data_IF_362177665515
#
_entry.id   IF_362177665515
#
_cell.length_a   1.000
_cell.length_b   1.000
_cell.length_c   1.000
_cell.angle_alpha   90.00
_cell.angle_beta   90.00
_cell.angle_gamma   90.00
#
_symmetry.space_group_name_H-M   'P 1'
#
loop_
_entity.id
_entity.type
_entity.pdbx_description
1 polymer ?
#
# COMPACT_ATOMS: atom_id res chain seq x y z
N UNK A 1 3.51 -3.43 -30.12
CA UNK A 1 4.46 -1.71 -31.03
C UNK A 1 3.80 -1.72 -31.86
N UNK A 2 3.44 -2.46 -33.49
CA UNK A 2 3.20 -1.58 -34.60
C UNK A 2 2.06 -1.08 -34.53
N UNK A 3 0.94 -1.56 -33.63
CA UNK A 3 -0.43 -0.67 -33.89
C UNK A 3 -0.21 0.36 -33.50
N UNK A 4 0.62 1.08 -32.40
CA UNK A 4 0.79 2.40 -31.73
C UNK A 4 1.36 3.28 -32.67
N UNK A 5 2.40 2.50 -33.49
CA UNK A 5 2.80 3.92 -34.10
C UNK A 5 2.09 4.18 -35.60
N UNK A 6 1.48 3.24 -35.73
CA UNK A 6 0.77 3.35 -37.08
C UNK A 6 -0.59 4.46 -36.91
N UNK A 7 -1.04 4.67 -35.61
CA UNK A 7 -1.73 5.76 -35.16
C UNK A 7 -1.28 6.81 -34.22
N UNK A 8 -0.17 7.25 -34.11
CA UNK A 8 0.39 8.39 -32.94
C UNK A 8 -0.12 9.56 -33.47
N UNK A 9 -0.69 9.95 -34.57
CA UNK A 9 -1.68 11.07 -34.99
C UNK A 9 -3.50 10.87 -34.34
N UNK A 10 -3.60 10.42 -34.01
CA UNK A 10 -5.05 10.27 -33.01
C UNK A 10 -4.93 9.73 -31.57
N UNK A 11 -3.80 9.55 -30.95
CA UNK A 11 -3.86 9.17 -29.60
C UNK A 11 -3.31 11.13 -28.82
N UNK A 12 -4.46 11.09 -27.62
CA UNK A 12 -4.59 12.56 -27.21
C UNK A 12 -3.79 12.04 -25.71
N UNK A 13 -2.93 13.03 -25.29
CA UNK A 13 -1.94 12.47 -24.29
C UNK A 13 -2.83 11.33 -23.16
N UNK A 14 -3.82 12.07 -23.33
CA UNK A 14 -4.86 11.27 -22.19
C UNK A 14 -5.04 9.29 -22.66
N UNK A 15 -4.81 8.71 -24.26
CA UNK A 15 -4.74 7.84 -24.65
C UNK A 15 -3.75 7.21 -24.08
N UNK A 16 -2.28 7.89 -23.90
CA UNK A 16 -0.88 7.60 -23.17
C UNK A 16 -1.13 6.81 -22.13
N UNK A 17 -1.48 7.87 -21.19
CA UNK A 17 -1.68 7.84 -19.31
C UNK A 17 -2.42 6.26 -19.42
N UNK A 18 -4.08 6.08 -20.02
CA UNK A 18 -4.51 4.89 -20.60
C UNK A 18 -3.50 3.75 -20.83
N UNK A 19 -3.07 3.69 -21.91
CA UNK A 19 -1.94 2.85 -22.38
C UNK A 19 -0.67 2.16 -21.75
N UNK A 20 -0.19 3.67 -20.77
CA UNK A 20 0.61 3.25 -19.57
C UNK A 20 0.00 2.22 -18.58
N UNK A 21 -1.02 2.84 -17.86
CA UNK A 21 -1.80 2.59 -16.81
C UNK A 21 -2.07 0.54 -17.30
N UNK A 22 -3.04 0.61 -18.64
CA UNK A 22 -3.22 -1.16 -19.15
C UNK A 22 -1.81 -1.78 -18.73
N UNK A 23 -0.58 -1.25 -19.29
CA UNK A 23 0.72 -2.29 -19.52
C UNK A 23 0.75 -2.27 -17.94
N UNK A 24 0.82 -1.09 -17.41
CA UNK A 24 1.43 -1.59 -15.84
C UNK A 24 0.19 -2.29 -14.96
N UNK A 25 -0.93 -2.99 -15.53
CA UNK A 25 -1.67 -3.55 -14.88
C UNK A 25 -1.39 -4.69 -15.52
N UNK A 26 -0.64 -5.10 -16.63
CA UNK A 26 -0.10 -6.55 -17.08
C UNK A 26 1.20 -6.62 -16.88
N UNK A 27 1.89 -6.01 -16.06
CA UNK A 27 3.10 -6.35 -15.40
C UNK A 27 3.97 -6.03 -16.64
N UNK A 28 3.90 -4.74 -17.80
CA UNK A 28 4.61 -4.73 -18.83
C UNK A 28 5.60 -3.50 -18.14
N UNK A 29 6.27 -3.06 -17.27
CA UNK A 29 6.93 -2.19 -16.76
C UNK A 29 7.23 -1.06 -17.36
N UNK A 30 8.27 -1.85 -18.33
CA UNK A 30 9.09 -0.95 -19.29
C UNK A 30 8.49 -0.11 -20.15
N UNK A 31 7.37 -1.06 -21.11
CA UNK A 31 6.85 -0.22 -21.92
C UNK A 31 5.69 0.68 -20.94
N UNK A 32 4.93 0.33 -19.93
CA UNK A 32 4.36 1.24 -19.39
C UNK A 32 4.94 2.66 -19.03
N UNK A 33 6.09 2.78 -18.71
CA UNK A 33 6.81 3.95 -18.00
C UNK A 33 7.34 4.27 -19.38
N UNK A 34 7.38 3.96 -20.59
CA UNK A 34 7.55 4.53 -22.04
C UNK A 34 6.21 5.68 -22.10
N UNK A 35 5.44 4.93 -22.01
CA UNK A 35 3.96 5.57 -22.46
C UNK A 35 3.86 6.84 -21.53
N UNK A 36 4.25 6.24 -20.00
CA UNK A 36 3.41 7.64 -19.06
C UNK A 36 4.13 8.96 -19.26
N UNK A 37 5.47 8.62 -19.78
CA UNK A 37 6.75 9.80 -19.47
C UNK A 37 6.35 10.31 -21.04
N UNK A 38 5.50 9.69 -22.33
CA UNK A 38 4.91 10.58 -22.88
C UNK A 38 3.75 11.37 -22.75
N UNK A 39 3.16 10.78 -21.70
CA UNK A 39 1.88 11.67 -20.88
C UNK A 39 2.64 12.83 -20.14
N UNK A 40 2.99 12.33 -19.22
CA UNK A 40 4.04 13.51 -18.65
C UNK A 40 4.51 14.75 -19.51
N UNK A 41 5.09 14.47 -20.29
CA UNK A 41 5.49 15.34 -21.38
C UNK A 41 4.32 16.72 -21.45
N UNK A 42 3.08 15.86 -22.00
CA UNK A 42 2.11 16.12 -22.09
C UNK A 42 0.86 17.01 -20.69
N UNK A 43 1.82 16.72 -19.33
CA UNK A 43 1.56 17.50 -18.36
C UNK A 43 0.28 16.85 -17.51
N UNK A 44 0.36 15.62 -17.88
CA UNK A 44 -1.12 14.71 -17.50
C UNK A 44 -1.25 13.98 -15.86
N UNK A 45 -2.35 14.21 -15.38
CA UNK A 45 -2.22 14.14 -13.70
C UNK A 45 -2.42 12.40 -13.72
N UNK A 46 -2.90 11.33 -14.69
CA UNK A 46 -3.17 10.13 -14.09
C UNK A 46 -1.26 10.03 -14.51
N UNK A 47 -0.62 10.25 -15.23
CA UNK A 47 0.37 9.49 -15.67
C UNK A 47 1.67 10.18 -14.45
N UNK A 48 1.27 11.24 -14.27
CA UNK A 48 2.53 11.69 -12.75
C UNK A 48 1.86 10.54 -11.74
N UNK A 49 0.65 10.18 -11.72
CA UNK A 49 0.36 9.52 -10.42
C UNK A 49 0.94 8.37 -10.78
N UNK A 50 0.74 7.43 -11.80
CA UNK A 50 0.93 6.10 -11.85
C UNK A 50 2.60 5.67 -12.44
N UNK A 51 3.42 7.19 -12.57
CA UNK A 51 4.52 6.71 -12.66
C UNK A 51 5.11 6.86 -11.01
N UNK A 52 4.42 7.69 -10.95
CA UNK A 52 4.98 7.56 -9.03
C UNK A 52 4.46 6.30 -8.36
N UNK A 53 3.57 5.29 -8.70
CA UNK A 53 3.26 4.52 -8.22
C UNK A 53 4.15 3.28 -8.63
N UNK A 54 4.70 2.93 -9.71
CA UNK A 54 5.88 2.30 -9.92
C UNK A 54 7.27 2.67 -9.03
N UNK A 55 7.47 4.16 -9.13
CA UNK A 55 8.59 4.39 -8.30
C UNK A 55 8.55 4.37 -6.59
N UNK A 56 7.10 3.98 -6.17
CA UNK A 56 6.53 3.82 -4.95
C UNK A 56 7.20 2.15 -4.56
N UNK A 57 6.35 1.28 -5.38
CA UNK A 57 6.24 -0.03 -5.58
C UNK A 57 7.35 -0.96 -5.84
N UNK A 58 7.57 -0.88 -7.19
CA UNK A 58 8.44 -1.77 -8.35
C UNK A 58 9.91 -1.92 -7.86
N UNK A 59 10.69 -2.64 -7.23
CA UNK A 59 12.09 -2.76 -6.74
C UNK A 59 12.76 -2.69 -7.40
N UNK A 60 12.78 -2.88 -9.03
CA UNK A 60 14.04 -2.51 -9.47
C UNK A 60 13.75 -1.62 -10.26
N UNK A 61 12.47 -0.58 -10.56
CA UNK A 61 12.55 1.03 -10.79
C UNK A 61 12.06 2.02 -9.14
N UNK A 62 12.43 1.13 -8.04
CA UNK A 62 12.05 1.97 -6.80
C UNK A 62 12.64 3.51 -6.44
N UNK A 63 12.30 4.15 -6.67
CA UNK A 63 12.85 5.61 -6.36
C UNK A 63 11.65 6.26 -5.25
N UNK A 64 11.97 6.82 -4.32
CA UNK A 64 10.70 7.30 -3.29
C UNK A 64 11.19 9.09 -3.24
N UNK A 65 11.94 9.43 -3.47
CA UNK A 65 12.15 10.95 -3.70
C UNK A 65 11.37 11.68 -4.91
N UNK A 66 11.54 10.68 -6.17
CA UNK A 66 11.24 10.81 -7.13
C UNK A 66 9.43 10.51 -7.18
N UNK A 67 9.09 9.49 -6.86
CA UNK A 67 7.85 8.78 -6.31
C UNK A 67 6.69 10.02 -5.55
N UNK A 68 7.28 10.74 -4.40
CA UNK A 68 7.13 11.74 -4.44
C UNK A 68 6.98 13.08 -4.84
N UNK A 69 8.20 13.51 -5.61
CA UNK A 69 7.83 14.68 -6.24
C UNK A 69 6.73 14.35 -7.27
N UNK A 70 6.56 13.67 -8.22
CA UNK A 70 5.21 12.98 -9.42
C UNK A 70 4.27 12.82 -8.79
N UNK A 71 3.94 12.17 -7.17
CA UNK A 71 2.82 12.21 -6.93
C UNK A 71 2.34 13.64 -6.38
N UNK A 72 2.89 14.90 -5.83
CA UNK A 72 2.71 15.97 -5.59
C UNK A 72 1.93 16.29 -6.76
N UNK A 73 2.71 16.90 -7.79
CA UNK A 73 2.27 17.13 -9.33
C UNK A 73 1.51 17.08 -9.56
N UNK A 74 0.65 15.45 -9.46
CA UNK A 74 -0.67 14.81 -9.60
C UNK A 74 -1.54 15.27 -9.32
N UNK A 75 -1.07 15.99 -7.70
CA UNK A 75 -2.30 16.32 -6.71
C UNK A 75 -2.67 17.60 -6.81
N UNK A 76 -1.54 18.33 -7.53
CA UNK A 76 -1.70 19.88 -7.44
C UNK A 76 -2.59 19.98 -9.29
N UNK A 77 -2.90 19.22 -9.68
CA UNK A 77 -3.82 18.87 -10.79
C UNK A 77 -5.24 18.03 -10.46
N UNK A 78 -5.15 17.66 -9.43
CA UNK A 78 -6.50 16.92 -9.25
C UNK A 78 -6.61 15.89 -9.12
N UNK A 79 -5.88 15.34 -8.89
CA UNK A 79 -6.09 13.73 -8.94
C UNK A 79 -5.19 13.40 -7.60
N UNK A 80 -6.62 13.16 -7.04
CA UNK A 80 -6.59 13.07 -5.47
C UNK A 80 -6.38 11.26 -5.00
N UNK A 81 -6.15 10.67 -5.70
CA UNK A 81 -5.48 9.42 -5.75
C UNK A 81 -4.20 9.17 -5.30
N UNK A 82 -3.17 10.26 -5.66
CA UNK A 82 -1.42 10.68 -5.24
C UNK A 82 -1.83 11.24 -3.65
N UNK A 83 -2.77 11.65 -3.00
CA UNK A 83 -2.79 11.53 -1.48
C UNK A 83 -2.52 10.19 -0.55
N UNK A 84 -3.33 9.22 -1.28
CA UNK A 84 -3.42 7.81 -0.69
C UNK A 84 -2.37 7.48 -0.76
N UNK A 85 -1.17 7.32 -2.18
CA UNK A 85 -0.09 7.22 -1.93
C UNK A 85 1.15 7.70 -1.12
N UNK A 86 1.01 9.08 -1.20
CA UNK A 86 1.93 10.25 -0.48
C UNK A 86 1.50 9.32 1.27
N UNK A 87 0.49 9.28 1.48
CA UNK A 87 -0.21 8.65 2.88
C UNK A 87 1.11 7.58 3.36
N UNK A 88 0.38 6.32 2.06
CA UNK A 88 1.48 5.37 2.34
C UNK A 88 3.03 5.76 2.61
N UNK A 89 3.85 6.35 1.16
CA UNK A 89 4.98 6.90 1.73
C UNK A 89 5.36 7.08 2.82
N UNK A 90 4.98 8.02 3.37
CA UNK A 90 5.26 8.90 4.90
C UNK A 90 4.43 7.94 5.94
N UNK A 91 3.73 6.91 5.75
CA UNK A 91 4.25 5.91 6.94
C UNK A 91 5.18 4.41 6.84
N UNK A 92 5.25 4.19 6.13
CA UNK A 92 5.73 3.02 5.68
C UNK A 92 7.10 2.80 4.94
N UNK A 93 7.71 4.15 4.67
CA UNK A 93 8.73 3.98 3.84
C UNK A 93 10.07 4.58 4.52
N UNK A 94 10.75 3.87 5.26
CA UNK A 94 11.23 3.62 6.14
C UNK A 94 12.19 5.56 6.29
N UNK A 95 13.09 5.67 5.12
CA UNK A 95 13.56 6.90 4.92
C UNK A 95 12.89 8.40 5.31
N UNK A 96 11.73 7.87 4.74
CA UNK A 96 10.74 9.05 5.01
C UNK A 96 9.54 9.09 5.93
N UNK A 97 9.67 8.21 6.84
CA UNK A 97 8.41 8.31 7.76
C UNK A 97 8.58 9.48 7.75
N UNK A 98 7.02 9.83 8.58
CA UNK A 98 6.53 11.39 9.04
C UNK A 98 4.97 10.86 9.15
N UNK A 99 4.49 10.66 10.38
CA UNK A 99 3.28 10.11 10.97
C UNK A 99 2.30 11.62 10.55
N UNK A 100 3.09 12.77 10.88
CA UNK A 100 2.22 13.80 10.71
C UNK A 100 1.57 14.41 8.95
N UNK A 101 2.88 14.18 8.17
CA UNK A 101 2.77 14.27 7.09
C UNK A 101 1.40 12.95 6.35
N UNK A 102 2.06 11.55 7.11
CA UNK A 102 0.80 11.00 6.70
C UNK A 102 -0.37 10.93 7.11
N UNK A 103 -0.67 11.76 8.02
CA UNK A 103 -2.20 11.94 8.67
C UNK A 103 -2.66 13.30 8.02
N UNK A 104 -2.12 14.03 7.28
CA UNK A 104 -2.25 15.47 6.73
C UNK A 104 -2.57 15.14 4.88
N UNK A 105 -2.23 13.55 4.54
CA UNK A 105 -2.43 13.45 3.10
C UNK A 105 -3.61 12.77 3.36
N UNK A 106 -3.87 11.56 4.24
CA UNK A 106 -5.17 11.23 4.35
C UNK A 106 -6.36 11.97 4.73
N UNK A 107 -6.15 12.77 5.57
CA UNK A 107 -7.22 13.58 5.65
C UNK A 107 -7.62 14.35 4.19
N UNK A 108 -6.57 14.91 3.57
CA UNK A 108 -7.23 15.23 2.10
C UNK A 108 -7.88 14.39 1.34
N UNK A 109 -7.03 12.76 1.06
CA UNK A 109 -7.75 11.23 0.33
C UNK A 109 -9.06 11.85 1.03
N UNK A 110 -8.86 11.30 2.44
CA UNK A 110 -10.74 11.41 3.12
C UNK A 110 -11.74 12.59 2.23
N UNK A 111 -11.28 13.58 2.33
CA UNK A 111 -11.95 15.08 2.43
C UNK A 111 -12.32 14.72 0.58
N UNK A 112 -11.56 14.09 -0.22
CA UNK A 112 -11.61 14.06 -1.62
C UNK A 112 -12.65 12.90 -1.93
N UNK A 113 -13.07 11.97 -1.09
CA UNK A 113 -13.37 10.70 -1.40
C UNK A 113 -12.91 9.73 -1.48
N UNK A 114 -11.60 9.54 -0.80
CA UNK A 114 -10.48 8.31 -0.86
C UNK A 114 -10.82 7.90 1.10
N UNK A 115 -11.64 7.03 0.36
CA UNK A 115 -11.82 5.66 1.68
C UNK A 115 -10.86 5.89 2.33
N UNK A 116 -9.88 4.61 1.53
CA UNK A 116 -8.40 4.24 1.57
C UNK A 116 -7.70 5.37 3.27
N UNK A 117 -7.90 6.56 2.59
CA UNK A 117 -7.45 7.37 4.37
C UNK A 117 -7.86 7.25 5.26
N UNK A 118 -8.84 6.65 5.44
CA UNK A 118 -8.89 6.30 6.68
C UNK A 118 -8.29 5.32 7.34
N UNK A 119 -7.28 3.86 6.75
CA UNK A 119 -6.91 3.18 6.95
C UNK A 119 -5.60 3.60 7.03
N UNK A 120 -4.94 4.72 6.26
CA UNK A 120 -3.49 5.19 6.74
C UNK A 120 -3.61 6.22 7.99
N UNK A 121 -4.34 6.93 8.06
CA UNK A 121 -4.86 7.70 8.97
C UNK A 121 -4.81 6.89 10.41
N UNK A 122 -5.65 5.78 10.10
CA UNK A 122 -5.79 5.01 11.87
C UNK A 122 -4.56 4.54 12.49
N UNK A 123 -4.07 4.32 11.24
CA UNK A 123 -2.48 3.71 12.20
C UNK A 123 -1.25 4.38 12.41
N UNK A 124 -1.19 5.63 11.37
CA UNK A 124 -0.60 6.81 11.68
C UNK A 124 -0.93 7.15 13.21
N UNK A 125 -2.10 7.45 13.72
CA UNK A 125 -2.61 7.84 14.71
C UNK A 125 -1.98 6.52 16.46
N UNK A 126 -2.11 5.16 16.07
CA UNK A 126 -2.18 4.41 16.29
C UNK A 126 -0.33 4.88 16.81
N UNK A 127 0.12 4.55 15.63
CA UNK A 127 1.65 4.51 16.41
C UNK A 127 2.42 6.22 16.76
N UNK A 128 1.50 7.10 16.95
CA UNK A 128 1.64 7.96 17.62
C UNK A 128 1.03 8.11 19.46
N UNK A 129 0.42 7.04 19.67
CA UNK A 129 -0.02 6.59 20.35
C UNK A 129 -1.72 6.99 20.81
N UNK A 130 -2.08 7.77 19.76
CA UNK A 130 -3.95 8.53 19.80
C UNK A 130 -5.03 7.27 19.49
N UNK A 131 -4.78 6.16 20.37
CA UNK A 131 -5.45 4.60 19.76
C UNK A 131 -7.05 4.92 19.76
N UNK A 132 -7.50 5.87 20.37
CA UNK A 132 -8.96 6.08 20.74
C UNK A 132 -9.29 6.83 18.94
N UNK A 133 -8.64 7.48 18.72
CA UNK A 133 -8.65 8.65 17.17
C UNK A 133 -8.57 7.33 16.32
N UNK A 134 -7.22 6.58 16.51
CA UNK A 134 -7.31 5.19 15.54
C UNK A 134 -8.49 4.37 15.44
N UNK A 135 -8.86 4.11 16.45
CA UNK A 135 -10.17 3.52 16.26
C UNK A 135 -11.42 4.17 15.96
N UNK A 136 -11.46 5.34 16.24
CA UNK A 136 -12.70 6.20 15.30
C UNK A 136 -12.60 6.06 13.57
N UNK A 137 -11.45 6.66 13.62
CA UNK A 137 -11.07 6.41 11.77
C UNK A 137 -11.33 4.74 10.93
N UNK A 138 -11.05 3.90 12.04
CA UNK A 138 -11.32 2.37 11.10
C UNK A 138 -13.00 2.32 11.31
N UNK A 139 -13.72 2.74 12.37
CA UNK A 139 -14.76 2.48 12.36
C UNK A 139 -15.67 3.56 11.58
N UNK A 140 -15.12 4.55 10.72
CA UNK A 140 -15.36 4.97 9.35
C UNK A 140 -15.14 4.26 7.76
N UNK A 141 -13.89 3.16 8.01
CA UNK A 141 -13.99 2.57 6.82
C UNK A 141 -15.50 1.68 6.40
N UNK A 142 -15.80 2.28 5.07
CA UNK A 142 -16.81 1.23 4.61
C UNK A 142 -16.49 -0.11 3.65
N UNK A 143 -17.37 -1.41 5.04
CA UNK A 143 -16.73 -2.21 5.39
C UNK A 143 -17.28 -3.34 3.69
N UNK A 144 -17.88 -2.33 2.63
CA UNK A 144 -17.96 -2.83 1.09
C UNK A 144 -17.16 -3.14 0.54
N UNK A 145 -16.14 -2.17 0.60
CA UNK A 145 -14.66 -1.71 -0.31
C UNK A 145 -13.64 -1.61 0.26
N UNK A 146 -13.82 -1.70 1.87
CA UNK A 146 -12.50 -2.09 2.34
C UNK A 146 -12.44 -2.88 3.71
N UNK A 147 -13.24 -3.51 3.55
CA UNK A 147 -13.42 -4.44 4.78
C UNK A 147 -11.91 -5.15 5.25
N UNK A 148 -11.18 -5.82 4.17
CA UNK A 148 -10.06 -6.34 4.57
C UNK A 148 -8.85 -5.69 4.94
N UNK A 149 -8.37 -3.96 4.61
CA UNK A 149 -7.69 -3.21 5.57
C UNK A 149 -8.22 -2.55 6.57
N UNK A 150 -9.45 -2.48 6.95
CA UNK A 150 -10.15 -2.52 7.87
C UNK A 150 -9.73 -3.49 9.22
N UNK A 151 -9.86 -4.98 8.79
CA UNK A 151 -9.55 -6.11 9.67
C UNK A 151 -8.28 -5.92 9.55
N UNK A 152 -6.94 -5.70 9.06
CA UNK A 152 -5.87 -5.83 9.15
C UNK A 152 -5.35 -4.53 9.97
N UNK A 153 -5.96 -3.61 9.81
CA UNK A 153 -5.66 -2.21 11.13
C UNK A 153 -6.41 -2.97 12.07
N UNK A 154 -7.52 -3.09 12.61
CA UNK A 154 -7.69 -3.54 13.30
C UNK A 154 -6.71 -4.84 14.17
N UNK A 155 -6.40 -5.79 13.43
CA UNK A 155 -5.41 -6.76 13.87
C UNK A 155 -4.27 -5.90 14.64
N UNK A 156 -3.88 -4.93 13.79
CA UNK A 156 -2.23 -4.34 14.37
C UNK A 156 -2.70 -3.61 15.42
N UNK A 157 -3.90 -3.16 15.53
CA UNK A 157 -4.05 -2.13 16.95
C UNK A 157 -3.93 -3.26 18.12
N UNK A 158 -4.63 -3.98 17.76
CA UNK A 158 -5.12 -5.32 18.86
C UNK A 158 -3.57 -6.01 19.43
N UNK A 159 -2.69 -6.01 18.34
CA UNK A 159 -1.14 -6.55 18.58
C UNK A 159 0.12 -5.79 18.63
N UNK A 160 -0.08 -4.92 18.17
CA UNK A 160 1.42 -3.96 17.95
C UNK A 160 1.57 -3.45 19.31
N UNK A 161 0.71 -2.74 20.01
CA UNK A 161 -0.10 -1.83 20.83
C UNK A 161 0.08 -2.24 21.81
N UNK A 162 1.05 -2.52 22.84
CA UNK A 162 1.18 -2.64 24.28
C UNK A 162 0.20 -2.32 25.08
N UNK A 163 0.53 -0.48 24.66
CA UNK A 163 -0.11 0.58 25.48
C UNK A 163 -1.31 0.75 25.26
N UNK A 164 -2.07 0.31 24.36
CA UNK A 164 -3.36 0.68 24.09
C UNK A 164 -4.36 -0.49 25.08
N UNK A 165 -5.24 0.17 25.69
CA UNK A 165 -6.26 -0.47 26.29
C UNK A 165 -6.93 -1.87 25.90
N UNK A 166 -6.84 -1.90 24.88
CA UNK A 166 -7.61 -2.66 23.80
C UNK A 166 -6.63 -3.91 23.67
N UNK A 167 -5.76 -4.01 24.16
CA UNK A 167 -4.51 -4.61 23.42
C UNK A 167 -5.28 -6.07 23.83
N UNK A 168 -5.17 -6.94 22.78
CA UNK A 168 -5.21 -8.72 22.55
C UNK A 168 -5.05 -9.39 21.48
N UNK A 169 -3.94 -10.20 21.60
CA UNK A 169 -3.36 -10.64 20.72
C UNK A 169 -4.24 -11.84 20.18
N UNK A 170 -4.80 -12.51 20.85
CA UNK A 170 -5.44 -13.29 20.64
C UNK A 170 -7.14 -13.35 19.75
N UNK A 171 -7.42 -11.87 19.87
CA UNK A 171 -8.41 -10.82 18.79
C UNK A 171 -8.10 -10.39 17.45
N UNK A 172 -6.71 -10.34 17.76
CA UNK A 172 -5.80 -10.26 16.51
C UNK A 172 -5.37 -11.48 15.55
N UNK A 173 -5.11 -12.50 16.01
CA UNK A 173 -5.11 -13.66 15.45
C UNK A 173 -6.19 -14.19 15.01
N UNK A 174 -7.45 -14.09 15.55
CA UNK A 174 -8.64 -14.66 15.25
C UNK A 174 -8.97 -14.10 13.69
N UNK A 175 -8.96 -12.59 13.64
CA UNK A 175 -8.55 -11.92 13.04
C UNK A 175 -8.30 -12.57 11.02
N UNK A 176 -6.84 -12.30 11.82
CA UNK A 176 -5.65 -12.61 10.79
C UNK A 176 -5.92 -13.94 10.04
N UNK A 177 -6.58 -15.18 11.10
CA UNK A 177 -6.61 -16.52 10.08
C UNK A 177 -8.16 -16.84 9.86
N UNK A 178 -9.20 -15.77 10.02
CA UNK A 178 -10.40 -15.85 9.37
C UNK A 178 -10.10 -14.87 7.86
N UNK A 179 -9.10 -14.10 7.99
CA UNK A 179 -8.53 -13.86 6.41
C UNK A 179 -7.75 -14.43 5.64
N UNK A 180 -7.08 -15.45 6.32
CA UNK A 180 -6.21 -16.22 5.57
C UNK A 180 -7.42 -17.52 4.64
N UNK A 181 -8.76 -17.74 5.59
CA UNK A 181 -9.56 -18.98 5.48
C UNK A 181 -10.35 -18.63 4.36
N UNK A 182 -10.76 -17.10 3.84
CA UNK A 182 -11.58 -16.36 3.58
C UNK A 182 -10.96 -16.07 1.97
N UNK A 183 -10.27 -16.14 1.78
CA UNK A 183 -9.24 -15.91 0.73
C UNK A 183 -8.05 -16.42 0.41
N UNK A 184 -7.90 -16.81 -1.14
CA UNK A 184 -6.43 -16.71 -1.85
C UNK A 184 -5.13 -15.67 -2.15
N UNK A 185 -5.94 -14.50 -1.22
CA UNK A 185 -4.70 -13.20 -1.32
C UNK A 185 -3.67 -13.58 -0.53
N UNK A 186 -2.25 -13.59 -1.17
CA UNK A 186 -1.05 -13.73 -1.09
C UNK A 186 -0.84 -13.10 0.38
N UNK A 187 -1.16 -11.83 0.32
CA UNK A 187 -0.82 -10.73 1.54
C UNK A 187 -1.20 -11.08 2.52
N UNK A 188 -2.44 -12.08 2.53
CA UNK A 188 -2.94 -12.49 4.15
C UNK A 188 -2.44 -13.04 4.79
N UNK A 189 -1.73 -14.08 3.98
CA UNK A 189 -0.46 -15.08 4.79
C UNK A 189 0.60 -14.28 5.16
N UNK A 190 1.20 -13.73 4.49
CA UNK A 190 2.33 -12.33 5.21
C UNK A 190 2.02 -11.42 6.08
N UNK A 191 1.02 -10.59 6.61
CA UNK A 191 0.50 -10.66 7.50
C UNK A 191 -0.02 -11.30 8.67
N UNK A 192 -0.30 -12.59 8.46
CA UNK A 192 -0.50 -13.56 9.79
C UNK A 192 0.84 -14.40 10.45
N UNK A 193 1.96 -14.18 8.88
CA UNK A 193 3.24 -14.59 9.53
C UNK A 193 3.49 -13.07 10.09
N UNK A 194 3.44 -11.96 10.02
CA UNK A 194 3.77 -10.78 10.84
C UNK A 194 3.80 -10.95 12.19
N UNK A 195 2.20 -11.50 12.53
CA UNK A 195 1.75 -11.36 13.65
C UNK A 195 2.08 -12.43 14.45
N UNK A 196 2.93 -13.50 14.31
CA UNK A 196 3.70 -15.00 14.77
C UNK A 196 5.01 -14.28 14.70
N UNK A 197 5.61 -13.00 14.58
CA UNK A 197 7.24 -12.87 14.52
C UNK A 197 6.65 -11.68 15.66
N UNK A 198 5.49 -11.68 16.08
CA UNK A 198 5.48 -10.31 17.29
C UNK A 198 6.08 -10.76 18.64
N UNK A 199 6.38 -9.79 19.27
CA UNK A 199 6.73 -10.68 20.78
C UNK A 199 5.99 -10.41 21.72
N UNK A 200 4.71 -11.62 21.59
CA UNK A 200 3.39 -11.73 22.58
C UNK A 200 3.61 -13.60 22.46
N UNK A 201 2.62 -13.91 23.13
CA UNK A 201 2.20 -15.19 23.62
C UNK A 201 1.93 -16.30 22.35
N UNK A 202 1.57 -15.54 21.24
CA UNK A 202 1.67 -16.47 20.07
C UNK A 202 2.62 -16.72 19.49
N UNK A 203 3.83 -15.82 20.11
CA UNK A 203 4.99 -15.58 18.88
C UNK A 203 5.40 -17.59 18.31
N UNK A 204 5.96 -17.88 17.22
CA UNK A 204 5.79 -18.57 16.42
C UNK A 204 6.44 -19.08 15.20
N UNK A 205 7.78 -18.76 15.37
CA UNK A 205 9.33 -18.23 14.18
C UNK A 205 9.06 -19.00 12.90
N UNK A 206 8.54 -20.69 13.44
CA UNK A 206 8.22 -21.75 12.59
C UNK A 206 7.23 -21.49 11.63
N UNK A 207 5.97 -21.37 12.14
CA UNK A 207 4.53 -21.24 11.80
C UNK A 207 5.19 -20.05 10.50
N UNK A 208 5.38 -18.47 11.77
CA UNK A 208 5.84 -17.34 10.30
C UNK A 208 6.61 -17.89 9.05
N UNK A 209 7.84 -18.59 9.08
CA UNK A 209 8.01 -18.96 8.12
C UNK A 209 7.44 -19.70 6.94
N UNK A 210 6.59 -20.76 7.26
CA UNK A 210 6.13 -21.65 6.48
C UNK A 210 4.24 -20.51 6.18
N UNK A 211 4.04 -19.80 6.49
CA UNK A 211 3.53 -18.77 6.58
C UNK A 211 3.90 -17.64 5.27
N UNK A 212 4.78 -17.18 5.15
CA UNK A 212 5.81 -16.36 4.06
C UNK A 212 5.98 -17.26 3.24
N UNK A 213 6.24 -18.38 3.04
CA UNK A 213 6.19 -19.63 1.79
C UNK A 213 5.07 -19.44 1.03
N UNK A 214 3.93 -19.48 1.70
CA UNK A 214 2.64 -19.38 1.46
C UNK A 214 2.16 -18.41 0.43
N UNK A 215 2.61 -17.21 1.30
CA UNK A 215 2.52 -15.67 0.33
C UNK A 215 3.14 -16.05 -0.71
N UNK A 216 4.53 -16.35 -0.76
CA UNK A 216 6.01 -16.33 -1.98
C UNK A 216 5.04 -16.29 -3.15
N UNK A 217 5.80 -15.30 -3.67
CA UNK A 217 4.83 -14.44 -4.69
C UNK A 217 4.35 -13.11 -4.75
N UNK A 218 4.76 -12.48 -3.21
CA UNK A 218 4.80 -11.27 -3.12
C UNK A 218 5.63 -10.72 -2.52
N UNK A 219 5.92 -9.64 -3.03
CA UNK A 219 7.37 -8.69 -3.06
C UNK A 219 8.00 -8.86 -1.95
N UNK A 220 7.05 -8.71 -0.63
CA UNK A 220 7.39 -8.74 0.68
C UNK A 220 7.83 -9.76 1.29
N UNK A 221 7.16 -10.93 1.44
CA UNK A 221 7.07 -12.46 1.40
C UNK A 221 8.96 -12.40 1.06
N UNK A 222 8.73 -12.47 -0.33
CA UNK A 222 10.34 -13.01 -0.58
C UNK A 222 11.31 -12.11 -0.54
N UNK A 223 11.21 -11.03 -0.43
CA UNK A 223 12.18 -10.04 0.53
C UNK A 223 12.66 -10.40 1.93
N UNK A 224 11.91 -11.08 2.66
CA UNK A 224 11.58 -11.28 4.10
C UNK A 224 12.27 -12.71 3.68
N UNK A 225 12.03 -13.72 3.08
CA UNK A 225 12.39 -15.25 2.87
C UNK A 225 14.27 -14.81 2.25
N UNK A 226 14.50 -13.80 1.51
CA UNK A 226 15.57 -13.58 0.97
C UNK A 226 16.37 -13.52 2.20
N UNK A 227 16.12 -12.76 3.48
CA UNK A 227 16.98 -12.28 4.80
C UNK A 227 16.92 -13.47 5.33
N UNK A 228 16.08 -14.38 5.64
CA UNK A 228 15.75 -14.95 6.76
C UNK A 228 16.72 -15.99 7.42
N UNK A 229 17.17 -15.97 8.54
CA UNK A 229 18.23 -16.08 9.40
C UNK A 229 18.67 -17.39 9.49
N UNK A 230 17.49 -17.92 9.07
CA UNK A 230 17.47 -19.96 9.14
C UNK A 230 16.98 -20.53 7.87
N UNK A 231 17.56 -20.51 7.24
CA UNK A 231 16.99 -21.28 5.43
C UNK A 231 17.27 -23.18 5.76
N UNK A 232 17.42 -23.20 7.24
CA UNK A 232 17.54 -24.98 7.69
C UNK A 232 15.96 -25.76 7.64
#
# INVERSE_FOLDING_TARGET
MALVKENEKLFTIQDYSVTGGVLLMNNYIEEAIFYLNIAIDGDDAIAYERLGEIYTYNHHYKNIEEAIGLLKKSLDKGNYYAASLLSYIYLFEDNYIDLNKSIYYSDYAIKHGHNLGYYYKSIALAEQGNYDSAMDNLNKIDEKEYSEYKDVALSKLYAYYKNYSGYNPERSKDILEGLVDKSSNKDHFSWLADFYMLDNEFKDEKNAYELYKRGAGDWYSEGVLMNWPNKN
#
